data_IF_217859151161
#
_entry.id   IF_217859151161
#
_cell.length_a   1.000
_cell.length_b   1.000
_cell.length_c   1.000
_cell.angle_alpha   90.00
_cell.angle_beta   90.00
_cell.angle_gamma   90.00
#
_symmetry.space_group_name_H-M   'P 1'
#
loop_
_entity.id
_entity.type
_entity.pdbx_description
1 polymer ?
#
# COMPACT_ATOMS: atom_id res chain seq x y z
N UNK A 1 -9.41 13.54 -20.93
CA UNK A 1 -10.71 12.40 -20.30
C UNK A 1 -10.70 11.03 -20.14
N UNK A 2 -10.30 10.37 -20.94
CA UNK A 2 -10.58 8.96 -20.36
C UNK A 2 -9.27 8.24 -19.81
N UNK A 3 -8.12 9.04 -19.51
CA UNK A 3 -6.85 8.73 -18.71
C UNK A 3 -7.17 9.09 -17.69
N UNK A 4 -7.54 10.33 -17.80
CA UNK A 4 -8.01 10.94 -15.67
C UNK A 4 -8.99 9.76 -15.42
N UNK A 5 -10.08 9.20 -16.21
CA UNK A 5 -10.81 8.58 -15.04
C UNK A 5 -10.08 7.27 -14.80
N UNK A 6 -9.58 6.72 -15.79
CA UNK A 6 -8.86 5.14 -15.26
C UNK A 6 -8.08 5.43 -14.26
N UNK A 7 -7.48 6.96 -14.13
CA UNK A 7 -6.04 6.84 -12.46
C UNK A 7 -7.15 6.68 -11.38
N UNK A 8 -8.93 6.77 -11.13
CA UNK A 8 -9.66 6.33 -10.27
C UNK A 8 -9.63 5.15 -9.88
N UNK A 9 -9.08 4.48 -10.69
CA UNK A 9 -9.28 2.91 -10.51
C UNK A 9 -8.07 2.13 -9.81
N UNK A 10 -7.58 1.11 -9.12
CA UNK A 10 -6.45 0.55 -9.01
C UNK A 10 -5.90 -0.28 -10.61
N UNK A 11 -5.04 0.33 -11.32
CA UNK A 11 -4.95 0.18 -12.66
C UNK A 11 -3.29 0.05 -12.70
N UNK A 12 -3.16 -0.56 -14.00
CA UNK A 12 -1.90 -0.53 -14.60
C UNK A 12 -0.94 0.80 -15.19
N UNK A 13 -1.87 1.42 -15.69
CA UNK A 13 -1.30 2.71 -16.56
C UNK A 13 -1.23 4.16 -15.47
N UNK A 14 -1.59 3.75 -14.05
CA UNK A 14 -1.23 4.59 -12.90
C UNK A 14 0.61 4.42 -13.03
N UNK A 15 0.50 3.30 -12.60
CA UNK A 15 1.55 2.35 -11.82
C UNK A 15 2.93 2.99 -13.06
N UNK A 16 2.33 2.31 -14.57
CA UNK A 16 3.19 3.24 -16.02
C UNK A 16 3.87 4.36 -15.95
N UNK A 17 2.37 5.07 -16.24
CA UNK A 17 2.74 7.15 -15.57
C UNK A 17 3.98 7.31 -14.61
N UNK A 18 3.98 6.22 -13.89
CA UNK A 18 5.20 6.76 -12.25
C UNK A 18 6.24 6.69 -12.77
N UNK A 19 6.54 5.16 -13.58
CA UNK A 19 7.84 4.65 -14.31
C UNK A 19 7.87 6.00 -15.08
N UNK A 20 7.31 5.80 -16.00
CA UNK A 20 7.76 6.91 -17.79
C UNK A 20 7.93 7.90 -16.57
N UNK A 21 7.64 9.18 -15.89
CA UNK A 21 8.02 9.88 -15.75
C UNK A 21 9.31 9.89 -14.78
N UNK A 22 9.40 8.92 -13.84
CA UNK A 22 10.66 8.44 -13.36
C UNK A 22 11.98 8.50 -14.41
N UNK A 23 11.53 7.67 -15.32
CA UNK A 23 12.36 7.65 -16.56
C UNK A 23 12.84 8.60 -17.42
N UNK A 24 11.69 9.17 -17.73
CA UNK A 24 11.37 10.43 -18.87
C UNK A 24 12.82 11.53 -17.78
N UNK A 25 12.37 11.60 -16.25
CA UNK A 25 13.26 13.16 -15.69
C UNK A 25 14.73 11.97 -15.42
N UNK A 26 15.07 10.96 -15.72
CA UNK A 26 16.89 10.78 -15.12
C UNK A 26 17.32 10.80 -16.75
N UNK A 27 16.78 10.86 -17.71
CA UNK A 27 16.68 10.56 -19.73
C UNK A 27 17.20 12.53 -19.22
N UNK A 28 15.95 13.64 -18.75
CA UNK A 28 16.98 14.81 -19.00
C UNK A 28 17.71 14.77 -17.99
N UNK A 29 18.34 14.86 -17.35
CA UNK A 29 19.14 14.92 -16.33
C UNK A 29 20.52 14.65 -16.94
N UNK A 30 20.33 13.47 -17.58
CA UNK A 30 21.44 12.85 -18.45
C UNK A 30 21.47 13.70 -19.87
N UNK A 31 20.80 14.32 -20.60
CA UNK A 31 20.54 15.47 -21.60
C UNK A 31 21.33 16.61 -21.09
N UNK A 32 21.02 16.76 -19.61
CA UNK A 32 21.20 18.33 -19.08
C UNK A 32 22.99 17.93 -19.16
N UNK A 33 23.68 16.74 -18.40
CA UNK A 33 24.68 16.76 -18.26
C UNK A 33 25.72 16.67 -19.49
N UNK A 34 25.08 16.29 -20.23
CA UNK A 34 25.61 15.76 -22.05
C UNK A 34 25.49 17.05 -22.46
N UNK A 35 24.58 17.65 -22.52
CA UNK A 35 24.79 19.02 -23.70
C UNK A 35 25.56 20.52 -22.65
N UNK A 36 25.65 20.15 -21.14
CA UNK A 36 26.10 21.32 -20.69
C UNK A 36 27.30 21.89 -21.31
N UNK A 37 28.02 21.68 -22.43
CA UNK A 37 29.21 22.54 -22.88
C UNK A 37 28.49 22.92 -23.76
N UNK A 38 27.86 22.44 -24.65
CA UNK A 38 27.07 23.60 -25.55
C UNK A 38 26.19 24.31 -25.32
N UNK A 39 25.74 24.71 -24.19
CA UNK A 39 24.85 25.27 -23.70
C UNK A 39 25.12 27.29 -23.33
N UNK A 40 24.58 28.26 -24.26
CA UNK A 40 24.71 29.53 -24.21
C UNK A 40 25.25 29.89 -22.38
N UNK A 41 26.32 30.73 -22.24
CA UNK A 41 26.03 30.98 -20.83
C UNK A 41 25.67 31.25 -19.66
N UNK A 42 24.45 32.07 -20.51
CA UNK A 42 23.45 32.54 -19.31
C UNK A 42 22.53 31.08 -19.13
N UNK A 43 22.43 30.16 -20.11
CA UNK A 43 21.68 28.86 -20.31
C UNK A 43 22.51 27.80 -19.31
N UNK A 44 23.21 28.08 -19.25
CA UNK A 44 24.34 26.86 -18.59
C UNK A 44 23.89 27.48 -16.94
N UNK A 45 23.58 28.53 -16.17
CA UNK A 45 23.32 29.21 -14.86
C UNK A 45 21.53 28.65 -15.16
N UNK A 46 21.01 28.60 -15.96
CA UNK A 46 19.53 28.30 -15.51
C UNK A 46 19.32 26.69 -15.79
N UNK A 47 18.59 26.42 -15.19
CA UNK A 47 18.26 25.00 -14.33
C UNK A 47 17.27 24.22 -15.07
N UNK A 48 16.87 24.73 -16.69
CA UNK A 48 15.82 24.66 -17.22
C UNK A 48 15.61 23.02 -17.19
N UNK A 49 16.54 22.07 -17.50
CA UNK A 49 16.36 20.40 -17.74
C UNK A 49 15.83 19.69 -16.49
N UNK A 50 16.99 20.41 -15.32
CA UNK A 50 16.96 20.07 -13.67
C UNK A 50 15.62 20.45 -13.27
N UNK A 51 15.19 22.10 -13.47
CA UNK A 51 13.17 21.87 -13.55
C UNK A 51 12.25 20.80 -13.78
N UNK A 52 12.66 21.00 -15.40
CA UNK A 52 12.06 20.05 -15.98
C UNK A 52 12.12 18.32 -15.19
N UNK A 53 12.78 17.93 -15.19
CA UNK A 53 13.29 16.52 -14.29
C UNK A 53 12.58 16.47 -12.84
N UNK A 54 12.97 17.68 -12.09
CA UNK A 54 12.09 17.74 -10.71
C UNK A 54 10.61 17.91 -11.19
N UNK A 55 10.27 18.25 -12.53
CA UNK A 55 8.34 18.82 -12.66
C UNK A 55 7.70 16.74 -12.74
N UNK A 56 8.91 15.82 -13.47
CA UNK A 56 8.55 15.17 -13.65
C UNK A 56 8.08 13.95 -12.24
N UNK A 57 9.54 14.32 -11.52
CA UNK A 57 9.33 13.61 -10.36
C UNK A 57 8.36 13.83 -8.90
N UNK A 58 7.69 15.10 -9.49
CA UNK A 58 6.07 15.44 -8.48
C UNK A 58 5.32 14.39 -9.50
N UNK A 59 5.42 14.45 -10.35
CA UNK A 59 3.87 14.10 -10.97
C UNK A 59 3.72 12.06 -10.88
N UNK A 60 5.32 11.93 -11.14
CA UNK A 60 5.06 10.52 -10.54
C UNK A 60 5.36 10.09 -9.55
N UNK A 61 5.51 10.80 -8.25
CA UNK A 61 5.63 11.16 -7.05
C UNK A 61 3.89 11.12 -6.56
N UNK A 62 2.64 12.19 -7.08
CA UNK A 62 1.85 12.33 -6.87
C UNK A 62 0.60 10.88 -7.54
N UNK A 63 1.03 10.32 -8.66
CA UNK A 63 0.40 9.49 -9.50
C UNK A 63 0.33 7.95 -8.42
N UNK A 64 1.83 7.88 -7.69
CA UNK A 64 1.74 6.87 -6.88
C UNK A 64 0.85 6.87 -5.92
N UNK A 65 1.40 8.21 -5.27
CA UNK A 65 0.40 8.15 -3.76
C UNK A 65 -1.05 8.62 -4.04
N UNK A 66 -1.37 8.58 -5.37
CA UNK A 66 -2.83 8.56 -5.23
C UNK A 66 -3.43 7.43 -5.61
N UNK A 67 -2.68 6.34 -6.13
CA UNK A 67 -2.97 4.87 -6.06
C UNK A 67 -2.96 4.00 -5.00
N UNK A 68 -1.85 4.32 -4.00
CA UNK A 68 -1.30 4.26 -2.50
C UNK A 68 -2.90 4.73 -1.48
N UNK A 69 -3.24 5.70 -1.73
CA UNK A 69 -4.82 6.52 -1.24
C UNK A 69 -5.77 5.95 -1.82
N UNK A 70 -5.98 5.38 -3.16
CA UNK A 70 -6.92 4.80 -3.25
C UNK A 70 -7.21 3.09 -2.71
N UNK A 71 -6.20 2.33 -2.63
CA UNK A 71 -6.57 1.44 -2.51
C UNK A 71 -6.83 1.16 -0.56
N UNK A 72 -6.10 2.11 -0.16
CA UNK A 72 -5.76 2.35 1.48
C UNK A 72 -7.42 2.59 1.62
N UNK A 73 -7.86 2.94 0.80
CA UNK A 73 -9.93 3.72 0.86
C UNK A 73 -10.97 2.50 0.75
N UNK A 74 -10.00 1.83 -0.22
CA UNK A 74 -11.18 0.73 -0.57
C UNK A 74 -10.86 -0.09 0.58
N UNK A 75 -9.86 -0.25 1.33
CA UNK A 75 -9.38 -1.05 2.16
C UNK A 75 -10.30 -0.80 3.48
N UNK A 76 -10.13 0.38 3.94
CA UNK A 76 -11.27 1.16 4.98
C UNK A 76 -12.66 0.34 4.48
N UNK A 77 -12.77 0.71 3.43
CA UNK A 77 -14.33 0.78 3.14
C UNK A 77 -14.92 -0.86 3.47
N UNK A 78 -13.27 -1.99 3.20
CA UNK A 78 -13.93 -3.04 3.03
C UNK A 78 -14.00 -3.84 5.07
N UNK A 79 -12.94 -2.68 5.33
CA UNK A 79 -13.28 -3.00 7.22
C UNK A 79 -14.43 -2.53 7.55
N UNK A 80 -15.07 -1.42 6.67
CA UNK A 80 -16.21 -1.02 7.77
C UNK A 80 -17.50 -1.73 7.24
N UNK A 81 -17.48 -2.06 6.17
CA UNK A 81 -18.40 -3.33 5.75
C UNK A 81 -18.38 -4.51 7.08
N UNK A 82 -17.32 -4.61 7.73
CA UNK A 82 -17.64 -5.47 8.81
C UNK A 82 -18.14 -5.20 9.57
N UNK A 83 -18.96 -3.99 10.40
CA UNK A 83 -19.83 -3.41 11.15
C UNK A 83 -18.38 -3.78 12.54
N UNK A 84 -17.15 -3.77 12.50
CA UNK A 84 -16.28 -3.73 13.40
C UNK A 84 -16.00 -5.49 14.48
N UNK A 85 -15.18 -5.69 14.69
CA UNK A 85 -14.34 -7.43 15.19
C UNK A 85 -15.44 -7.89 16.67
N UNK A 86 -16.38 -7.10 16.74
CA UNK A 86 -17.61 -7.31 18.42
C UNK A 86 -18.19 -8.87 17.80
N UNK A 87 -18.30 -9.39 19.22
CA UNK A 87 -19.46 -10.26 19.06
C UNK A 87 -19.35 -11.32 18.07
N UNK A 88 -18.11 -11.83 17.64
CA UNK A 88 -17.62 -12.51 16.77
C UNK A 88 -18.22 -14.21 17.04
N UNK A 89 -18.55 -14.28 18.60
CA UNK A 89 -19.18 -15.88 18.43
C UNK A 89 -20.18 -15.74 17.78
N UNK A 90 -21.15 -14.79 17.26
CA UNK A 90 -22.28 -15.05 16.88
C UNK A 90 -22.24 -15.07 15.44
N UNK A 91 -22.87 -16.24 14.78
CA UNK A 91 -22.44 -16.63 13.64
C UNK A 91 -22.25 -15.57 12.37
N UNK A 92 -23.07 -14.52 12.54
CA UNK A 92 -23.50 -13.86 11.49
C UNK A 92 -21.92 -12.47 11.62
N UNK A 93 -21.73 -12.28 12.85
CA UNK A 93 -20.54 -11.54 12.88
C UNK A 93 -19.14 -12.11 12.65
N UNK A 94 -19.70 -13.10 13.30
CA UNK A 94 -17.92 -14.44 12.63
C UNK A 94 -17.88 -13.79 11.51
N UNK A 95 -19.34 -14.32 10.14
CA UNK A 95 -18.92 -14.56 9.07
C UNK A 95 -19.01 -12.96 8.10
N UNK A 96 -19.35 -11.83 8.80
CA UNK A 96 -18.90 -10.66 8.49
C UNK A 96 -17.45 -10.31 8.51
N UNK A 97 -17.09 -10.40 9.58
CA UNK A 97 -15.26 -10.39 9.78
C UNK A 97 -14.83 -11.06 8.92
N UNK A 98 -15.30 -12.30 8.68
CA UNK A 98 -14.25 -13.30 7.80
C UNK A 98 -15.03 -12.58 6.16
N UNK A 99 -15.13 -12.37 5.80
CA UNK A 99 -16.05 -11.73 4.51
C UNK A 99 -15.28 -10.24 4.77
N UNK A 100 -14.87 -9.44 4.95
CA UNK A 100 -13.87 -8.17 5.07
C UNK A 100 -12.28 -8.68 5.28
N UNK A 101 -11.95 -9.95 5.84
CA UNK A 101 -10.67 -10.57 5.52
C UNK A 101 -10.30 -11.04 3.93
N UNK A 102 -11.73 -11.82 3.76
CA UNK A 102 -11.72 -12.61 2.10
C UNK A 102 -11.98 -11.57 1.27
N UNK A 103 -12.00 -9.59 1.41
CA UNK A 103 -11.92 -8.43 0.71
C UNK A 103 -11.09 -7.73 0.91
N UNK A 104 -10.09 -8.19 1.99
CA UNK A 104 -8.44 -7.44 2.42
C UNK A 104 -7.51 -8.15 1.31
N UNK A 105 -7.73 -9.55 1.48
CA UNK A 105 -7.20 -10.56 0.86
C UNK A 105 -7.28 -9.93 -0.89
N UNK A 106 -8.71 -10.19 -1.38
CA UNK A 106 -8.80 -10.03 -2.89
C UNK A 106 -8.11 -8.72 -3.38
N UNK A 107 -8.13 -7.20 -2.27
CA UNK A 107 -7.12 -6.29 -2.96
C UNK A 107 -5.80 -5.74 -2.83
N UNK A 108 -5.51 -6.60 -1.33
CA UNK A 108 -4.15 -6.77 -1.66
C UNK A 108 -3.76 -7.72 -2.72
N UNK A 109 -4.41 -8.57 -3.40
CA UNK A 109 -3.54 -9.62 -4.38
C UNK A 109 -3.86 -9.00 -5.73
N UNK A 110 -4.92 -8.14 -6.18
CA UNK A 110 -4.93 -7.21 -7.07
C UNK A 110 -3.60 -6.29 -6.78
N UNK A 111 -3.71 -5.48 -6.03
CA UNK A 111 -2.41 -4.89 -5.68
C UNK A 111 -0.98 -5.60 -6.25
N UNK A 112 -0.98 -6.43 -5.56
CA UNK A 112 0.43 -7.03 -5.94
C UNK A 112 0.60 -7.79 -7.30
N UNK A 113 -0.49 -8.18 -7.88
CA UNK A 113 -0.19 -8.48 -10.11
C UNK A 113 -0.16 -6.90 -10.60
N UNK A 114 -0.71 -6.31 -10.11
CA UNK A 114 -0.40 -5.07 -10.61
C UNK A 114 0.90 -4.53 -10.50
N UNK A 115 1.24 -4.03 -9.52
CA UNK A 115 2.11 -3.22 -8.82
C UNK A 115 3.99 -4.10 -8.93
N UNK A 116 3.67 -5.38 -8.49
CA UNK A 116 5.04 -6.13 -8.12
C UNK A 116 5.60 -6.10 -9.58
N UNK A 117 5.42 -6.58 -10.62
CA UNK A 117 6.20 -6.54 -11.71
C UNK A 117 6.07 -5.27 -12.50
N UNK A 118 5.68 -4.05 -11.94
CA UNK A 118 6.35 -2.79 -12.62
C UNK A 118 6.81 -2.36 -11.89
N UNK A 119 6.73 -1.53 -10.50
CA UNK A 119 7.35 -1.14 -9.92
C UNK A 119 8.74 -1.75 -9.82
N UNK A 120 9.66 -0.57 -9.37
CA UNK A 120 11.20 -0.79 -8.67
C UNK A 120 10.71 -1.62 -7.27
N UNK A 121 11.73 -2.65 -6.59
CA UNK A 121 11.35 -3.77 -5.80
C UNK A 121 11.11 -3.17 -4.80
N UNK A 122 12.11 -1.99 -4.15
CA UNK A 122 11.68 -1.36 -2.80
C UNK A 122 10.82 -0.28 -2.80
N UNK A 123 10.30 0.56 -3.88
CA UNK A 123 9.01 1.08 -4.22
C UNK A 123 7.84 0.63 -3.99
N UNK A 124 7.46 -0.90 -4.64
CA UNK A 124 6.85 -1.86 -4.50
C UNK A 124 6.32 -2.16 -2.72
N UNK A 125 8.08 -2.66 -2.17
CA UNK A 125 7.79 -3.12 -0.89
C UNK A 125 7.62 -2.20 0.18
N UNK A 126 7.80 -0.89 0.01
CA UNK A 126 7.80 0.23 0.86
C UNK A 126 5.82 0.28 1.12
N UNK A 127 5.36 0.78 -0.33
CA UNK A 127 3.86 1.34 -0.42
C UNK A 127 3.10 0.01 0.00
N UNK A 128 3.38 -1.13 -0.15
CA UNK A 128 2.57 -2.31 0.14
C UNK A 128 2.70 -2.55 1.59
N UNK A 129 3.94 -2.37 2.31
CA UNK A 129 4.09 -2.35 4.08
C UNK A 129 3.11 -1.29 4.55
N UNK A 130 3.09 -0.06 3.60
CA UNK A 130 2.97 1.03 4.66
C UNK A 130 1.69 0.97 4.30
N UNK A 131 0.53 0.30 3.64
CA UNK A 131 -0.81 -0.27 3.47
C UNK A 131 -1.32 -1.01 4.52
N UNK A 132 -0.37 -2.19 4.50
CA UNK A 132 -0.82 -2.90 5.46
C UNK A 132 -0.37 -2.54 6.69
N UNK A 133 0.57 -1.57 7.09
CA UNK A 133 0.88 -1.01 8.15
C UNK A 133 -0.87 -0.58 8.88
N UNK A 134 -1.57 0.10 7.94
CA UNK A 134 -2.60 1.13 7.75
C UNK A 134 -3.62 -0.03 8.28
N UNK A 135 -4.24 -0.90 7.49
CA UNK A 135 -4.87 -2.00 7.75
C UNK A 135 -4.38 -2.81 8.75
N UNK A 136 -3.50 -3.39 9.46
CA UNK A 136 -3.20 -3.86 11.12
C UNK A 136 -3.58 -2.86 11.85
N UNK A 137 -2.86 -1.26 11.77
CA UNK A 137 -3.18 -0.52 12.76
C UNK A 137 -4.88 -0.64 13.30
N UNK A 138 -5.40 -0.70 11.84
CA UNK A 138 -6.72 -0.44 12.33
C UNK A 138 -7.49 -1.72 12.73
N UNK A 139 -7.54 -2.91 12.08
CA UNK A 139 -7.64 -3.89 12.75
C UNK A 139 -7.34 -4.37 14.53
N UNK A 140 -6.37 -4.31 15.33
CA UNK A 140 -5.95 -4.14 15.99
C UNK A 140 -6.36 -3.20 16.99
N UNK A 141 -6.51 -1.54 16.24
CA UNK A 141 -6.74 -0.50 17.13
C UNK A 141 -8.81 -1.04 17.18
N UNK A 142 -9.22 -1.77 16.97
CA UNK A 142 -10.84 -2.32 17.14
C UNK A 142 -10.93 -3.37 17.97
N UNK A 143 -9.94 -4.61 17.66
CA UNK A 143 -9.62 -5.42 18.53
C UNK A 143 -9.59 -5.05 19.88
N UNK A 144 -8.20 -4.03 20.08
CA UNK A 144 -7.65 -3.79 21.45
C UNK A 144 -9.20 -2.77 22.07
N UNK A 145 -9.75 -2.40 21.54
CA UNK A 145 -11.24 -1.25 21.79
C UNK A 145 -11.92 -2.67 22.82
N UNK A 146 -12.47 -3.82 22.56
CA UNK A 146 -12.97 -4.67 23.72
C UNK A 146 -12.69 -4.92 24.87
N UNK A 147 -14.22 -4.19 25.75
CA UNK A 147 -13.79 -4.23 27.15
C UNK A 147 -13.50 -5.58 27.69
N UNK A 148 -14.80 -6.62 27.49
CA UNK A 148 -14.76 -8.12 28.04
C UNK A 148 -14.65 -9.25 27.03
N UNK A 149 -13.91 -9.68 26.89
CA UNK A 149 -13.52 -10.63 25.84
C UNK A 149 -14.25 -11.82 26.52
N UNK A 150 -14.81 -12.61 26.45
CA UNK A 150 -15.50 -13.87 26.54
C UNK A 150 -14.38 -15.05 26.12
N UNK A 151 -14.07 -16.17 26.50
CA UNK A 151 -13.24 -17.07 26.11
C UNK A 151 -13.25 -17.78 24.68
N UNK A 152 -15.03 -17.35 24.34
CA UNK A 152 -15.45 -17.84 23.01
C UNK A 152 -15.17 -17.04 22.06
N UNK A 153 -15.59 -15.57 22.20
CA UNK A 153 -15.13 -14.55 21.36
C UNK A 153 -13.82 -14.24 20.81
N UNK A 154 -12.93 -14.69 22.10
CA UNK A 154 -11.01 -14.86 21.77
C UNK A 154 -11.01 -15.46 20.63
N UNK A 155 -11.59 -16.94 20.88
CA UNK A 155 -11.53 -17.64 20.14
C UNK A 155 -11.48 -17.74 18.88
N UNK A 156 -12.63 -16.69 18.73
CA UNK A 156 -13.09 -16.75 17.05
C UNK A 156 -12.38 -15.52 16.53
N UNK A 157 -12.16 -14.55 17.52
CA UNK A 157 -10.77 -13.25 16.69
C UNK A 157 -9.77 -14.21 16.35
N UNK A 158 -9.55 -14.97 17.13
CA UNK A 158 -7.87 -15.74 16.85
C UNK A 158 -7.85 -16.23 15.76
N UNK A 159 -9.17 -17.22 15.36
CA UNK A 159 -9.19 -18.00 13.89
C UNK A 159 -9.12 -16.99 12.85
N UNK A 160 -10.07 -15.28 13.27
CA UNK A 160 -9.97 -14.19 12.47
C UNK A 160 -8.63 -14.07 12.15
N UNK A 161 -7.79 -13.75 12.86
CA UNK A 161 -6.27 -13.25 12.97
C UNK A 161 -5.68 -14.10 12.02
N UNK A 162 -5.41 -15.48 12.73
CA UNK A 162 -4.94 -16.78 11.63
C UNK A 162 -5.23 -16.38 10.29
N UNK A 163 -6.35 -16.64 9.77
CA UNK A 163 -6.82 -16.59 8.84
C UNK A 163 -6.69 -15.11 7.89
N UNK A 164 -6.30 -14.32 8.46
CA UNK A 164 -5.80 -13.11 8.07
C UNK A 164 -4.45 -12.67 7.90
N UNK A 165 -4.01 -13.35 8.78
CA UNK A 165 -2.25 -14.06 7.98
C UNK A 165 -2.20 -15.20 7.38
N UNK A 166 -2.76 -16.03 7.25
CA UNK A 166 -2.72 -16.97 6.22
C UNK A 166 -3.07 -16.54 4.64
N UNK A 167 -3.79 -15.74 4.61
CA UNK A 167 -4.34 -14.86 3.18
C UNK A 167 -3.41 -13.85 2.43
N UNK A 168 -2.47 -13.57 3.70
CA UNK A 168 -1.70 -12.31 3.39
C UNK A 168 -0.21 -12.82 3.45
N UNK A 169 0.16 -14.08 3.56
CA UNK A 169 1.72 -14.68 3.77
C UNK A 169 2.50 -14.54 2.47
N UNK A 170 1.87 -14.82 1.21
CA UNK A 170 2.73 -14.88 -0.02
C UNK A 170 3.51 -13.12 0.01
N UNK A 171 2.48 -12.29 0.49
CA UNK A 171 2.59 -10.71 0.42
C UNK A 171 3.68 -10.26 2.06
N UNK A 172 3.71 -10.84 3.11
CA UNK A 172 4.03 -10.45 3.95
C UNK A 172 5.29 -10.94 4.01
N UNK A 173 5.64 -12.82 4.15
CA UNK A 173 7.17 -12.83 3.79
C UNK A 173 7.90 -11.88 3.20
N UNK A 174 7.83 -11.72 2.19
CA UNK A 174 9.22 -10.90 1.17
C UNK A 174 9.30 -9.64 1.94
N UNK A 175 8.66 -8.75 2.41
CA UNK A 175 7.86 -7.63 3.34
C UNK A 175 9.12 -7.77 4.73
N UNK A 176 8.86 -8.95 4.86
CA UNK A 176 9.41 -9.37 6.75
C UNK A 176 11.39 -9.63 6.43
N UNK A 177 11.30 -10.38 5.45
CA UNK A 177 12.55 -10.85 5.23
C UNK A 177 13.51 -9.37 5.19
N UNK A 178 13.23 -8.18 4.61
CA UNK A 178 14.04 -7.06 4.62
C UNK A 178 13.19 -6.38 5.59
N UNK A 179 14.14 -5.13 6.34
CA UNK A 179 13.87 -4.33 7.65
C UNK A 179 12.99 -3.57 6.96
N UNK A 180 11.99 -3.75 6.96
CA UNK A 180 10.67 -2.86 6.50
C UNK A 180 10.24 -2.24 8.02
N UNK A 181 10.25 -0.97 8.07
CA UNK A 181 10.07 0.33 8.71
C UNK A 181 9.71 -0.89 10.13
N UNK A 182 10.54 -0.32 11.73
CA UNK A 182 10.20 -1.09 12.74
C UNK A 182 8.84 -0.48 13.29
N UNK A 183 7.60 0.04 12.53
CA UNK A 183 6.57 0.53 13.01
C UNK A 183 5.55 -0.78 12.11
N UNK A 184 5.87 -1.38 10.60
CA UNK A 184 5.08 -2.09 10.12
C UNK A 184 5.65 -3.69 11.09
N UNK A 185 6.47 -3.46 11.77
CA UNK A 185 6.78 -4.75 12.77
C UNK A 185 5.96 -4.79 14.05
N UNK A 186 5.48 -3.71 14.57
CA UNK A 186 4.67 -3.35 15.65
C UNK A 186 3.33 -3.76 15.55
N UNK A 187 2.49 -3.15 14.39
CA UNK A 187 1.28 -3.74 14.41
C UNK A 187 0.76 -4.74 13.87
N UNK A 188 1.67 -5.93 13.08
CA UNK A 188 2.44 -7.50 12.95
C UNK A 188 1.79 -7.95 14.94
N UNK A 189 3.82 -7.42 15.14
CA UNK A 189 3.54 -8.23 16.61
C UNK A 189 2.73 -8.06 17.40
N UNK A 190 1.70 -7.12 17.35
CA UNK A 190 0.52 -7.00 18.69
C UNK A 190 -0.56 -8.03 17.81
N UNK A 191 -1.05 -8.10 16.91
CA UNK A 191 -1.56 -8.80 16.09
C UNK A 191 -1.29 -10.54 16.04
N UNK A 192 0.15 -10.46 16.15
CA UNK A 192 -0.03 -12.02 16.69
C UNK A 192 -0.27 -12.83 17.85
N UNK A 193 0.51 -11.56 18.66
CA UNK A 193 0.54 -11.59 20.03
C UNK A 193 -1.14 -12.46 20.65
N UNK A 194 -2.07 -11.67 19.84
CA UNK A 194 -3.16 -11.90 20.03
C UNK A 194 -3.98 -13.32 19.45
N UNK A 195 -3.02 -13.56 18.37
CA UNK A 195 -2.85 -14.75 17.83
C UNK A 195 -2.42 -16.42 18.29
N UNK A 196 -1.51 -15.99 19.78
CA UNK A 196 -1.13 -17.22 20.33
C UNK A 196 -1.47 -17.12 21.38
#
# INVERSE_FOLDING_TARGET
LKLHRQLDSINQAAVLVHNDCIYLSQEILGLAFEYREFFPGIVKDIAVFVDLATKLQLVAEEVLQRQKQLVTDNLKQAIDGADGFQNTHQNKQFESAKFCIDRISFIIEKVHIIWEPLLVPLVYKKSVAMILEEVFTRISGEILLLDDMAAEETLQLQKLIHLLFEHLDSVLEPLLEHQASDHFILSIRKLRKLSG
#
